data_IF_944980984400
#
_entry.id   IF_944980984400
#
_cell.length_a   1.000
_cell.length_b   1.000
_cell.length_c   1.000
_cell.angle_alpha   90.00
_cell.angle_beta   90.00
_cell.angle_gamma   90.00
#
_symmetry.space_group_name_H-M   'P 1'
#
loop_
_entity.id
_entity.type
_entity.pdbx_description
1 polymer ?
#
# COMPACT_ATOMS: atom_id res chain seq x y z
N UNK A 1 -41.98 -46.84 23.44
CA UNK A 1 -40.98 -45.69 22.58
C UNK A 1 -40.99 -44.62 22.95
N UNK A 2 -41.45 -43.92 23.82
CA UNK A 2 -41.95 -42.59 23.64
C UNK A 2 -40.43 -42.11 24.20
N UNK A 3 -39.80 -41.64 25.25
CA UNK A 3 -38.89 -41.78 25.78
C UNK A 3 -37.11 -41.52 24.95
N UNK A 4 -36.68 -42.59 24.15
CA UNK A 4 -36.14 -42.05 23.08
C UNK A 4 -35.91 -41.08 21.89
N UNK A 5 -37.26 -40.51 21.69
CA UNK A 5 -37.81 -39.42 20.88
C UNK A 5 -37.19 -38.38 21.84
N UNK A 6 -37.52 -38.05 22.97
CA UNK A 6 -37.29 -37.22 23.56
C UNK A 6 -35.73 -36.95 23.89
N UNK A 7 -35.17 -38.43 24.07
CA UNK A 7 -33.41 -37.78 23.86
C UNK A 7 -32.78 -37.52 22.52
N UNK A 8 -33.28 -37.74 21.70
CA UNK A 8 -32.63 -37.23 20.19
C UNK A 8 -33.42 -35.90 19.95
N UNK A 9 -34.80 -35.09 19.97
CA UNK A 9 -34.66 -33.99 20.40
C UNK A 9 -33.51 -33.12 21.41
N UNK A 10 -33.53 -33.07 22.39
CA UNK A 10 -32.77 -32.70 22.93
C UNK A 10 -31.48 -32.74 22.71
N UNK A 11 -30.80 -33.65 22.03
CA UNK A 11 -29.47 -33.73 21.44
C UNK A 11 -29.29 -32.75 20.45
N UNK A 12 -30.61 -32.91 19.39
CA UNK A 12 -30.78 -31.12 18.23
C UNK A 12 -30.60 -30.13 18.69
N UNK A 13 -31.36 -29.97 19.72
CA UNK A 13 -31.21 -28.42 20.61
C UNK A 13 -30.38 -28.28 20.86
N UNK A 14 -29.46 -28.95 21.68
CA UNK A 14 -27.81 -28.42 21.96
C UNK A 14 -27.08 -28.65 20.53
N UNK A 15 -27.03 -29.29 19.79
CA UNK A 15 -26.26 -28.90 18.58
C UNK A 15 -26.71 -27.69 18.09
N UNK A 16 -28.29 -27.45 17.90
CA UNK A 16 -28.51 -25.96 17.39
C UNK A 16 -27.98 -24.89 17.67
N UNK A 17 -27.80 -25.04 19.86
CA UNK A 17 -27.44 -23.70 20.63
C UNK A 17 -25.91 -23.86 20.48
N UNK A 18 -24.88 -24.85 20.24
CA UNK A 18 -23.64 -24.92 19.97
C UNK A 18 -23.56 -24.15 18.72
N UNK A 19 -23.80 -24.19 17.58
CA UNK A 19 -23.94 -23.81 16.31
C UNK A 19 -23.99 -22.59 16.79
N UNK A 20 -25.08 -22.14 17.18
CA UNK A 20 -25.35 -20.82 17.44
C UNK A 20 -24.47 -19.86 18.34
N UNK A 21 -24.07 -20.33 19.25
CA UNK A 21 -22.65 -19.89 19.89
C UNK A 21 -21.70 -19.98 19.05
N UNK A 22 -21.18 -20.99 18.52
CA UNK A 22 -19.92 -20.59 17.54
C UNK A 22 -20.40 -19.63 16.62
N UNK A 23 -21.32 -19.02 15.82
CA UNK A 23 -21.75 -18.44 14.88
C UNK A 23 -21.60 -16.91 15.48
N UNK A 24 -22.11 -17.21 16.52
CA UNK A 24 -22.05 -15.47 17.77
C UNK A 24 -20.10 -15.31 17.71
N UNK A 25 -19.33 -16.04 18.29
CA UNK A 25 -18.06 -16.01 18.27
C UNK A 25 -17.43 -15.32 16.90
N UNK A 26 -17.90 -16.46 15.77
CA UNK A 26 -17.71 -16.04 14.72
C UNK A 26 -17.73 -14.31 14.57
N UNK A 27 -19.28 -14.15 14.02
CA UNK A 27 -19.89 -12.94 13.12
C UNK A 27 -20.32 -11.92 14.22
N UNK A 28 -19.75 -12.08 15.79
CA UNK A 28 -20.15 -10.96 16.65
C UNK A 28 -19.21 -9.70 16.20
N UNK A 29 -19.46 -8.77 16.30
CA UNK A 29 -19.15 -7.24 16.18
C UNK A 29 -17.23 -7.20 16.52
N UNK A 30 -17.34 -7.99 17.33
CA UNK A 30 -15.70 -7.81 18.21
C UNK A 30 -15.03 -10.27 17.87
N UNK A 31 -16.24 -10.26 16.60
CA UNK A 31 -15.58 -11.68 16.28
C UNK A 31 -14.22 -11.76 15.69
N UNK A 32 -13.52 -13.09 15.36
CA UNK A 32 -12.12 -13.17 14.86
C UNK A 32 -11.96 -12.42 13.53
N UNK A 33 -12.89 -12.52 12.67
CA UNK A 33 -13.40 -11.59 11.35
C UNK A 33 -13.13 -10.43 11.56
N UNK A 34 -13.63 -9.73 12.27
CA UNK A 34 -13.13 -8.31 12.73
C UNK A 34 -11.83 -8.18 13.02
N UNK A 35 -11.38 -8.59 13.65
CA UNK A 35 -9.90 -8.34 14.15
C UNK A 35 -9.01 -9.10 13.11
N UNK A 36 -9.35 -9.47 11.99
CA UNK A 36 -8.65 -10.11 10.82
C UNK A 36 -8.67 -8.57 9.69
N UNK A 37 -10.10 -8.44 9.78
CA UNK A 37 -10.22 -7.09 8.54
C UNK A 37 -9.36 -6.09 9.22
N UNK A 38 -9.75 -5.77 10.87
CA UNK A 38 -8.88 -4.61 10.95
C UNK A 38 -7.41 -5.00 10.84
N UNK A 39 -6.99 -5.63 11.25
CA UNK A 39 -5.30 -5.97 10.95
C UNK A 39 -4.73 -5.84 10.14
N UNK A 40 -5.48 -6.61 8.63
CA UNK A 40 -5.30 -6.12 7.66
C UNK A 40 -5.51 -4.76 7.15
N UNK A 41 -6.30 -4.21 7.30
CA UNK A 41 -6.47 -2.48 7.56
C UNK A 41 -5.60 -1.75 7.90
N UNK A 42 -4.95 -2.16 9.23
CA UNK A 42 -3.99 -1.43 9.81
C UNK A 42 -2.44 -1.92 8.85
N UNK A 43 -2.05 -3.27 8.48
CA UNK A 43 -1.04 -3.47 7.47
C UNK A 43 -1.19 -2.73 6.06
N UNK A 44 -2.12 -2.74 5.79
CA UNK A 44 -2.05 -1.59 4.26
C UNK A 44 -1.98 -0.52 5.12
N UNK A 45 -2.41 0.40 5.42
CA UNK A 45 -1.59 1.87 6.56
C UNK A 45 -0.78 1.82 6.39
N UNK A 46 -0.35 0.70 7.29
CA UNK A 46 1.09 0.86 7.39
C UNK A 46 2.22 0.59 6.16
N UNK A 47 1.95 0.19 5.31
CA UNK A 47 2.68 -0.19 3.86
C UNK A 47 2.44 1.33 3.33
N UNK A 48 1.05 1.99 3.19
CA UNK A 48 0.74 3.33 2.59
C UNK A 48 1.57 4.29 3.38
N UNK A 49 1.94 4.09 4.04
CA UNK A 49 2.82 5.29 5.08
C UNK A 49 3.81 5.67 5.13
N UNK A 50 4.34 4.10 5.06
CA UNK A 50 5.99 3.26 4.23
C UNK A 50 6.10 4.22 3.05
N UNK A 51 5.44 3.92 2.56
CA UNK A 51 5.46 4.10 0.52
C UNK A 51 5.45 5.93 0.51
N UNK A 52 4.47 6.49 1.15
CA UNK A 52 4.50 7.88 1.49
C UNK A 52 5.60 8.47 1.87
N UNK A 53 5.88 8.07 3.05
CA UNK A 53 7.68 8.63 3.49
C UNK A 53 8.50 8.11 2.66
N UNK A 54 9.07 7.34 2.00
CA UNK A 54 9.57 7.16 1.16
C UNK A 54 9.53 7.85 0.10
N UNK A 55 8.76 8.22 -0.67
CA UNK A 55 8.39 9.63 -1.81
C UNK A 55 8.56 10.61 -1.34
N UNK A 56 8.04 11.32 0.12
CA UNK A 56 8.46 12.28 0.21
C UNK A 56 10.01 12.74 0.59
N UNK A 57 10.73 11.51 1.49
CA UNK A 57 12.15 11.67 1.26
C UNK A 57 12.78 11.96 0.22
N UNK A 58 12.79 11.26 -1.02
CA UNK A 58 12.87 11.59 -2.25
C UNK A 58 12.47 12.93 -2.91
N UNK A 59 11.41 13.34 -2.96
CA UNK A 59 11.28 14.72 -3.33
C UNK A 59 11.87 15.71 -2.47
N UNK A 60 12.15 15.19 -1.20
CA UNK A 60 13.06 16.53 -0.72
C UNK A 60 14.24 16.15 -1.15
N UNK A 61 15.04 14.71 -1.55
CA UNK A 61 16.43 14.87 -2.01
C UNK A 61 16.37 15.87 -3.55
N UNK A 62 15.65 15.55 -3.97
CA UNK A 62 15.29 16.42 -5.14
C UNK A 62 15.28 18.10 -5.29
N UNK A 63 14.73 18.13 -4.74
CA UNK A 63 14.20 19.82 -3.98
C UNK A 63 15.38 20.26 -3.60
N UNK A 64 16.40 19.70 -2.65
CA UNK A 64 17.79 19.74 -2.53
C UNK A 64 18.39 19.81 -3.42
N UNK A 65 18.49 19.21 -4.33
CA UNK A 65 19.27 18.89 -5.56
C UNK A 65 19.25 20.18 -6.51
N UNK A 66 17.98 20.45 -6.83
CA UNK A 66 17.45 21.55 -7.71
C UNK A 66 17.79 22.71 -7.26
N UNK A 67 18.05 23.21 -5.58
CA UNK A 67 18.43 24.35 -5.10
C UNK A 67 19.65 24.31 -5.28
N UNK A 68 20.55 23.20 -4.63
CA UNK A 68 22.23 23.44 -4.73
C UNK A 68 22.85 23.54 -5.98
N UNK A 69 22.15 22.69 -6.91
CA UNK A 69 22.75 22.79 -8.53
C UNK A 69 21.52 23.32 -9.71
N UNK A 70 20.79 24.84 -9.16
CA UNK A 70 19.94 25.07 -9.94
C UNK A 70 20.46 25.56 -11.28
N UNK A 71 21.41 25.59 -11.76
CA UNK A 71 22.31 26.24 -12.79
C UNK A 71 22.57 25.60 -13.44
N UNK A 72 23.30 23.96 -12.78
CA UNK A 72 23.72 22.91 -13.76
C UNK A 72 22.71 21.84 -14.47
N UNK A 73 21.36 22.09 -13.03
CA UNK A 73 20.31 20.81 -13.68
C UNK A 73 19.40 22.00 -14.68
N UNK A 74 19.71 23.33 -14.82
CA UNK A 74 18.86 24.27 -16.16
C UNK A 74 19.84 23.51 -17.05
N UNK A 75 21.02 24.04 -17.16
CA UNK A 75 21.78 23.58 -18.49
C UNK A 75 21.81 22.05 -18.72
N UNK A 76 21.60 21.63 -17.85
CA UNK A 76 21.32 19.83 -18.19
C UNK A 76 19.89 19.74 -19.12
N UNK A 77 19.08 20.14 -18.53
CA UNK A 77 17.71 20.11 -18.80
C UNK A 77 17.67 21.06 -20.43
N UNK A 78 18.71 21.99 -20.66
CA UNK A 78 18.49 22.80 -21.81
C UNK A 78 19.07 22.06 -22.90
N UNK A 79 20.57 21.54 -22.69
CA UNK A 79 21.26 20.09 -23.37
C UNK A 79 20.92 19.13 -24.15
N UNK A 80 19.77 18.45 -23.18
CA UNK A 80 19.33 17.27 -23.34
C UNK A 80 17.76 17.08 -23.87
N UNK A 81 17.11 18.49 -23.44
CA UNK A 81 15.94 17.96 -23.87
C UNK A 81 15.59 19.21 -25.54
N UNK A 82 16.35 19.95 -25.47
CA UNK A 82 16.14 21.47 -26.21
C UNK A 82 17.46 21.36 -27.39
N UNK A 83 18.54 20.10 -26.81
CA UNK A 83 19.54 20.81 -27.51
C UNK A 83 20.19 21.82 -27.86
N UNK A 84 19.89 22.83 -26.86
CA UNK A 84 20.25 24.18 -26.44
C UNK A 84 22.11 24.05 -26.29
N UNK A 85 22.53 25.24 -26.53
CA UNK A 85 24.53 25.25 -26.60
C UNK A 85 24.18 26.72 -25.98
N UNK A 86 25.71 27.14 -25.43
CA UNK A 86 25.64 28.74 -25.16
C UNK A 86 25.88 29.42 -26.04
N UNK A 87 26.09 30.70 -26.66
CA UNK A 87 26.38 31.49 -27.40
C UNK A 87 27.72 31.48 -27.77
N UNK A 88 28.67 31.08 -26.76
CA UNK A 88 29.84 31.43 -27.19
C UNK A 88 30.47 29.78 -27.03
N UNK A 89 29.33 28.64 -27.44
CA UNK A 89 29.91 27.35 -27.88
C UNK A 89 30.24 27.15 -29.39
N UNK A 90 31.03 26.12 -30.10
CA UNK A 90 31.20 25.97 -30.98
C UNK A 90 30.88 24.68 -31.56
N UNK A 91 30.45 24.08 -32.20
CA UNK A 91 29.52 23.02 -32.43
C UNK A 91 30.30 21.97 -33.02
N UNK A 92 31.07 21.12 -32.85
CA UNK A 92 31.76 19.99 -33.41
C UNK A 92 31.20 18.93 -34.14
N UNK A 93 30.81 19.08 -35.09
CA UNK A 93 29.97 17.61 -36.12
C UNK A 93 31.25 16.59 -36.40
N UNK A 94 31.19 15.32 -35.85
CA UNK A 94 32.10 14.12 -35.68
C UNK A 94 31.30 13.42 -37.16
N UNK A 95 31.73 13.37 -38.04
CA UNK A 95 31.29 13.18 -39.50
C UNK A 95 32.09 11.10 -39.18
N UNK A 96 31.44 10.20 -39.10
CA UNK A 96 31.70 8.89 -39.30
C UNK A 96 32.18 8.47 -40.67
N UNK A 97 33.21 8.08 -40.59
CA UNK A 97 34.44 7.67 -42.19
C UNK A 97 33.63 6.25 -42.01
#
# INVERSE_FOLDING_TARGET
>A
MSERKKKSGYFYLTVVILVLVVAYILFNSEGLFRHKELNDRIESLKYELDTLRSYNKRLREEIDSLQKQYDSKIEQVAREKYNLKKENEKEIKIEKK
#
